data_IF_471696088827
#
_entry.id   IF_471696088827
#
_cell.length_a   1.000
_cell.length_b   1.000
_cell.length_c   1.000
_cell.angle_alpha   90.00
_cell.angle_beta   90.00
_cell.angle_gamma   90.00
#
_symmetry.space_group_name_H-M   'P 1'
#
loop_
_entity.id
_entity.type
_entity.pdbx_description
1 polymer ?
#
# COMPACT_ATOMS: atom_id res chain seq x y z
N UNK A 1 20.54 -6.27 -14.18
CA UNK A 1 19.73 -7.70 -14.26
C UNK A 1 18.12 -7.54 -14.90
N UNK A 2 17.85 -8.19 -15.31
CA UNK A 2 16.43 -8.16 -16.15
C UNK A 2 15.21 -7.18 -15.18
N UNK A 3 14.31 -6.70 -15.62
CA UNK A 3 13.03 -6.47 -14.88
C UNK A 3 12.25 -7.85 -13.72
N UNK A 4 12.52 -8.92 -14.67
CA UNK A 4 11.53 -10.52 -14.12
C UNK A 4 12.81 -10.84 -12.71
N UNK A 5 14.26 -10.56 -13.02
CA UNK A 5 15.43 -11.14 -11.84
C UNK A 5 15.02 -10.20 -10.73
N UNK A 6 14.43 -8.91 -10.48
CA UNK A 6 14.33 -8.39 -9.76
C UNK A 6 13.19 -8.36 -8.81
N UNK A 7 12.10 -8.64 -9.64
CA UNK A 7 11.09 -8.88 -9.09
C UNK A 7 10.71 -10.30 -8.26
N UNK A 8 11.52 -11.04 -8.62
CA UNK A 8 11.99 -12.58 -8.13
C UNK A 8 12.69 -12.24 -7.01
N UNK A 9 13.83 -11.90 -7.30
CA UNK A 9 14.49 -11.19 -5.86
C UNK A 9 13.54 -10.53 -4.95
N UNK A 10 12.98 -9.63 -5.22
CA UNK A 10 12.18 -8.76 -4.21
C UNK A 10 11.05 -9.90 -3.36
N UNK A 11 10.51 -10.65 -4.32
CA UNK A 11 9.67 -11.60 -3.70
C UNK A 11 9.99 -12.67 -2.74
N UNK A 12 11.67 -12.86 -2.70
CA UNK A 12 12.27 -14.06 -2.19
C UNK A 12 12.40 -12.82 -0.96
N UNK A 13 12.99 -11.83 -0.92
CA UNK A 13 13.45 -11.28 0.09
C UNK A 13 11.84 -10.45 1.20
N UNK A 14 11.02 -10.48 0.47
CA UNK A 14 9.18 -10.22 1.33
C UNK A 14 9.19 -11.55 1.69
N UNK A 15 9.58 -12.76 1.51
CA UNK A 15 9.07 -13.97 2.02
C UNK A 15 9.94 -14.37 3.40
N UNK A 16 11.16 -13.84 3.07
CA UNK A 16 12.10 -13.70 4.41
C UNK A 16 11.47 -13.04 5.62
N UNK A 17 10.57 -11.86 5.31
CA UNK A 17 10.56 -11.14 6.07
C UNK A 17 9.51 -11.64 7.44
N UNK A 18 9.60 -11.36 8.38
CA UNK A 18 8.87 -12.45 9.48
C UNK A 18 7.98 -11.72 10.27
N UNK A 19 6.61 -11.65 10.20
CA UNK A 19 5.60 -10.95 10.92
C UNK A 19 4.36 -10.64 9.87
N UNK A 20 3.26 -10.19 10.90
CA UNK A 20 1.78 -9.56 9.82
C UNK A 20 2.49 -8.57 9.07
N UNK A 21 2.77 -8.58 7.83
CA UNK A 21 2.89 -7.99 6.58
C UNK A 21 1.79 -7.70 5.78
N UNK A 22 1.78 -6.39 5.24
CA UNK A 22 0.47 -6.54 4.16
C UNK A 22 1.42 -5.85 2.61
N UNK A 23 0.84 -6.94 2.03
CA UNK A 23 1.55 -6.71 0.55
C UNK A 23 0.76 -6.18 -0.83
N UNK A 24 1.55 -4.99 -1.08
CA UNK A 24 0.66 -4.40 -2.39
C UNK A 24 1.50 -4.52 -3.58
N UNK A 25 0.65 -4.87 -4.58
CA UNK A 25 0.86 -5.59 -5.61
C UNK A 25 0.66 -4.94 -6.49
N UNK A 26 1.48 -4.30 -7.74
CA UNK A 26 1.01 -3.57 -8.72
C UNK A 26 0.58 -4.41 -9.98
N UNK A 27 -0.32 -4.29 -10.44
CA UNK A 27 -1.51 -5.07 -11.45
C UNK A 27 -1.37 -5.75 -12.45
N UNK A 28 0.50 -4.65 -13.07
CA UNK A 28 0.45 -5.15 -14.46
C UNK A 28 2.02 -6.03 -14.31
N UNK A 29 2.23 -5.98 -12.93
CA UNK A 29 3.47 -7.04 -13.21
C UNK A 29 3.22 -8.67 -13.08
N UNK A 30 4.16 -8.98 -14.36
CA UNK A 30 4.42 -10.47 -14.36
C UNK A 30 4.30 -11.46 -13.28
N UNK A 31 3.64 -12.32 -12.90
CA UNK A 31 3.24 -13.20 -11.71
C UNK A 31 2.51 -11.98 -10.67
N UNK A 32 1.92 -11.34 -11.09
CA UNK A 32 0.96 -10.51 -10.29
C UNK A 32 0.25 -11.35 -8.92
N UNK A 33 -1.01 -12.29 -9.82
CA UNK A 33 -1.77 -13.74 -9.30
C UNK A 33 -1.11 -14.54 -8.62
N UNK A 34 0.69 -14.63 -9.23
CA UNK A 34 1.07 -15.80 -8.63
C UNK A 34 1.23 -15.31 -7.20
N UNK A 35 2.15 -14.18 -6.71
CA UNK A 35 2.81 -12.90 -5.42
C UNK A 35 1.47 -13.16 -4.88
N UNK A 36 0.52 -13.37 -5.30
CA UNK A 36 -0.93 -12.60 -4.23
C UNK A 36 -1.51 -13.94 -3.63
N UNK A 37 -1.07 -14.95 -4.48
CA UNK A 37 -1.74 -16.15 -4.02
C UNK A 37 -0.26 -16.74 -2.67
N UNK A 38 0.67 -16.43 -3.11
CA UNK A 38 2.00 -16.93 -2.30
C UNK A 38 1.83 -16.14 -1.06
N UNK A 39 1.37 -14.81 -1.39
CA UNK A 39 0.87 -14.22 -0.10
C UNK A 39 0.12 -14.71 0.85
N UNK A 40 -1.10 -14.59 0.29
CA UNK A 40 -2.27 -15.09 1.07
C UNK A 40 -1.71 -16.47 1.80
N UNK A 41 -1.28 -17.52 1.43
CA UNK A 41 -0.97 -18.90 2.01
C UNK A 41 -0.14 -18.81 2.88
N UNK A 42 0.51 -17.42 2.91
CA UNK A 42 1.31 -17.13 4.13
C UNK A 42 0.75 -16.20 5.22
N UNK A 43 -0.60 -16.26 4.73
CA UNK A 43 -1.59 -15.22 5.96
C UNK A 43 -1.42 -13.89 5.81
N UNK A 44 -0.93 -13.53 5.15
CA UNK A 44 -0.59 -12.34 4.57
C UNK A 44 -1.86 -11.37 3.56
N UNK A 45 -2.17 -9.71 4.20
CA UNK A 45 -3.00 -8.81 3.60
C UNK A 45 -2.51 -8.95 2.23
N UNK A 46 -3.41 -8.80 1.29
CA UNK A 46 -2.51 -8.54 -0.01
C UNK A 46 -3.87 -7.12 -0.58
N UNK A 47 -3.10 -6.22 -0.78
CA UNK A 47 -3.24 -5.13 -1.63
C UNK A 47 -3.36 -5.00 -2.97
N UNK A 48 -4.13 -4.23 -3.99
CA UNK A 48 -4.15 -4.03 -5.24
C UNK A 48 -3.18 -2.67 -5.32
N UNK A 49 -1.89 -2.18 -5.56
CA UNK A 49 -1.35 -1.28 -5.47
C UNK A 49 -1.18 -0.63 -7.09
N UNK A 50 -2.51 0.37 -7.46
CA UNK A 50 -2.86 0.63 -8.30
C UNK A 50 -2.18 2.24 -9.09
N UNK A 51 -1.42 1.74 -10.17
CA UNK A 51 -1.06 3.09 -10.88
C UNK A 51 -1.77 4.63 -10.77
N UNK A 52 -1.83 5.43 -10.33
CA UNK A 52 -2.62 6.79 -10.58
C UNK A 52 -1.71 7.73 -10.79
N UNK A 53 -2.19 8.86 -11.38
CA UNK A 53 -1.79 10.42 -11.77
C UNK A 53 -0.83 10.83 -10.93
N UNK A 54 0.66 11.16 -11.29
CA UNK A 54 0.74 12.10 -10.71
C UNK A 54 0.80 13.35 -11.04
N UNK A 55 1.52 14.39 -10.05
CA UNK A 55 1.76 16.11 -10.65
C UNK A 55 2.43 15.76 -11.52
N UNK A 56 3.27 15.84 -11.11
CA UNK A 56 4.94 15.56 -12.15
C UNK A 56 4.69 14.71 -13.10
N UNK A 57 6.35 14.49 -14.31
CA UNK A 57 5.91 13.76 -15.74
C UNK A 57 6.05 12.27 -15.61
N UNK A 58 6.48 12.18 -14.04
CA UNK A 58 7.19 10.68 -13.86
C UNK A 58 5.86 9.57 -14.37
N UNK A 59 5.75 8.72 -14.99
CA UNK A 59 5.08 7.47 -15.76
C UNK A 59 4.89 5.96 -14.50
N UNK A 60 3.44 6.33 -14.33
CA UNK A 60 2.84 5.55 -13.25
C UNK A 60 3.10 4.30 -13.37
N UNK A 61 3.04 3.98 -14.57
CA UNK A 61 2.64 2.38 -15.57
C UNK A 61 1.62 2.81 -16.17
N UNK A 62 1.50 1.32 -17.05
CA UNK A 62 0.24 1.02 -17.44
C UNK A 62 -0.99 1.21 -17.34
N UNK A 63 -2.29 0.99 -17.90
CA UNK A 63 -3.27 1.14 -16.99
C UNK A 63 -3.47 2.54 -16.05
N UNK A 64 -2.77 3.66 -16.02
CA UNK A 64 -2.95 4.05 -14.64
C UNK A 64 -4.44 4.94 -14.53
N UNK A 65 -4.43 5.36 -13.48
CA UNK A 65 -5.83 5.87 -13.28
C UNK A 65 -5.52 7.49 -13.52
N UNK A 66 -6.20 8.63 -14.43
CA UNK A 66 -5.90 9.69 -14.71
C UNK A 66 -7.36 10.41 -14.57
N UNK A 67 -6.87 12.05 -14.31
CA UNK A 67 -8.64 12.47 -13.99
C UNK A 67 -9.47 13.16 -14.95
N UNK A 68 -8.28 12.74 -16.04
CA UNK A 68 -9.51 13.32 -17.67
C UNK A 68 -9.76 11.75 -18.48
N UNK A 69 -10.01 10.58 -17.38
CA UNK A 69 -10.77 9.85 -17.88
C UNK A 69 -11.89 9.57 -17.48
N UNK A 70 -12.83 8.93 -18.15
CA UNK A 70 -13.96 8.96 -18.32
C UNK A 70 -14.56 8.21 -16.96
N UNK A 71 -15.77 8.05 -16.67
CA UNK A 71 -16.34 7.33 -15.06
C UNK A 71 -16.56 5.77 -15.97
N UNK A 72 -16.93 5.43 -16.97
CA UNK A 72 -16.67 3.99 -17.19
C UNK A 72 -15.03 3.28 -17.41
N UNK A 73 -14.37 4.07 -18.06
CA UNK A 73 -12.78 3.93 -18.29
C UNK A 73 -12.27 3.89 -17.03
N UNK A 74 -12.60 4.73 -16.06
CA UNK A 74 -11.73 4.58 -14.72
C UNK A 74 -12.26 2.95 -13.99
N UNK A 75 -13.86 2.97 -13.85
CA UNK A 75 -14.18 1.53 -13.22
C UNK A 75 -13.87 -0.16 -14.35
N UNK A 76 -13.58 0.53 -15.16
CA UNK A 76 -13.17 -0.46 -16.04
C UNK A 76 -11.38 -0.79 -16.07
N UNK A 77 -10.49 0.06 -15.67
CA UNK A 77 -9.39 -0.08 -15.02
C UNK A 77 -9.37 -0.66 -13.45
N UNK A 78 -10.29 -0.24 -12.81
CA UNK A 78 -10.36 -0.93 -11.59
C UNK A 78 -10.73 -2.15 -11.72
N UNK A 79 -11.91 -2.45 -11.68
CA UNK A 79 -12.00 -3.84 -12.11
C UNK A 79 -11.12 -4.97 -12.96
N UNK A 80 -10.11 -4.20 -14.02
CA UNK A 80 -8.68 -4.89 -14.13
C UNK A 80 -8.38 -5.03 -13.59
N UNK A 81 -7.73 -4.35 -12.26
CA UNK A 81 -6.72 -4.11 -11.87
C UNK A 81 -7.26 -4.96 -10.54
N UNK A 82 -8.19 -5.40 -9.82
CA UNK A 82 -8.49 -6.06 -8.75
C UNK A 82 -8.15 -7.47 -9.66
N UNK A 83 -9.09 -7.92 -10.88
CA UNK A 83 -8.89 -8.99 -11.62
C UNK A 83 -7.46 -9.74 -11.31
N UNK A 84 -6.45 -8.82 -11.43
CA UNK A 84 -4.98 -9.07 -11.45
C UNK A 84 -4.63 -9.39 -10.51
N UNK A 85 -4.81 -8.88 -9.23
CA UNK A 85 -4.63 -8.90 -7.97
C UNK A 85 -6.12 -9.90 -6.80
N UNK A 86 -5.98 -11.84 -7.47
CA UNK A 86 -6.94 -11.98 -6.74
C UNK A 86 -6.61 -12.21 -5.47
N UNK A 87 -8.33 -12.34 -4.23
CA UNK A 87 -7.91 -11.81 -3.07
C UNK A 87 -8.05 -10.75 -2.53
N UNK A 88 -7.32 -9.71 -3.09
CA UNK A 88 -6.91 -8.47 -2.45
C UNK A 88 -8.16 -7.96 -2.04
N UNK A 89 -7.86 -7.32 -0.44
CA UNK A 89 -8.54 -6.76 0.30
C UNK A 89 -9.14 -5.67 0.52
N UNK A 90 -8.42 -4.46 -0.65
CA UNK A 90 -8.44 -3.46 -0.89
C UNK A 90 -7.34 -3.06 -2.02
N UNK A 91 -7.50 -1.76 -2.04
CA UNK A 91 -6.32 -0.91 -2.84
C UNK A 91 -5.66 0.01 -2.09
N UNK A 92 -4.31 0.31 -2.58
CA UNK A 92 -3.48 1.40 -2.21
C UNK A 92 -3.03 2.20 -3.83
N UNK A 93 -2.67 3.50 -3.44
CA UNK A 93 -2.20 4.34 -4.18
C UNK A 93 -0.56 4.28 -4.55
N UNK A 94 -0.25 3.88 -5.92
CA UNK A 94 1.08 3.78 -6.34
C UNK A 94 1.20 5.43 -7.31
N UNK A 95 1.81 6.37 -6.53
CA UNK A 95 2.46 7.43 -7.09
C UNK A 95 0.69 8.25 -6.87
N UNK A 96 0.20 9.15 -8.09
CA UNK A 96 -1.47 9.56 -7.85
C UNK A 96 -1.01 11.22 -7.18
N UNK A 97 -0.01 11.42 -6.86
CA UNK A 97 -0.28 13.02 -6.13
C UNK A 97 -1.48 13.54 -6.70
N UNK A 98 -1.57 13.71 -8.33
CA UNK A 98 -2.84 14.36 -8.83
C UNK A 98 -4.16 13.84 -8.82
N UNK A 99 -4.35 12.43 -9.15
CA UNK A 99 -5.48 11.72 -8.66
C UNK A 99 -5.71 11.86 -7.51
N UNK A 100 -5.05 11.47 -6.42
CA UNK A 100 -5.95 11.82 -5.24
C UNK A 100 -6.21 12.71 -4.24
N UNK A 101 -5.86 13.72 -5.37
CA UNK A 101 -6.88 15.49 -5.08
C UNK A 101 -7.85 15.59 -6.06
N UNK A 102 -8.69 14.85 -7.09
CA UNK A 102 -9.53 14.60 -7.74
C UNK A 102 -10.89 14.25 -6.83
N UNK A 103 -11.98 14.68 -6.33
CA UNK A 103 -12.73 14.21 -5.90
C UNK A 103 -13.89 12.87 -6.35
N UNK A 104 -14.20 13.51 -7.61
CA UNK A 104 -15.22 12.61 -8.64
C UNK A 104 -14.19 11.31 -9.40
N UNK A 105 -13.22 11.61 -9.22
CA UNK A 105 -12.26 10.38 -10.26
C UNK A 105 -11.57 9.26 -8.67
N UNK A 106 -11.33 10.09 -7.88
CA UNK A 106 -11.53 8.81 -6.30
C UNK A 106 -12.92 8.32 -5.93
N UNK A 107 -14.05 9.03 -6.34
CA UNK A 107 -15.33 8.52 -5.77
C UNK A 107 -15.59 7.42 -6.54
N UNK A 108 -15.14 7.66 -8.24
CA UNK A 108 -15.48 6.80 -9.11
C UNK A 108 -14.65 5.17 -8.98
N UNK A 109 -13.41 5.45 -8.27
CA UNK A 109 -12.24 4.53 -8.24
C UNK A 109 -12.75 3.91 -7.10
N UNK A 110 -12.59 4.90 -5.76
CA UNK A 110 -13.10 3.95 -4.82
C UNK A 110 -14.50 3.15 -4.63
N UNK A 111 -15.57 3.63 -5.64
CA UNK A 111 -16.93 2.82 -5.27
C UNK A 111 -16.90 1.65 -5.83
N UNK A 112 -15.85 1.76 -6.94
CA UNK A 112 -15.77 0.38 -7.69
C UNK A 112 -15.58 -0.98 -7.02
N UNK A 113 -14.91 -0.81 -5.49
CA UNK A 113 -14.54 -1.66 -4.77
C UNK A 113 -15.38 -2.01 -3.32
N UNK A 114 -16.50 -1.32 -3.29
CA UNK A 114 -17.08 -0.89 -1.85
C UNK A 114 -17.96 -2.31 -2.17
N UNK A 115 -18.17 -3.07 -2.46
CA UNK A 115 -18.81 -4.43 -3.13
C UNK A 115 -17.61 -5.91 -2.38
N UNK A 116 -16.83 -5.48 -2.61
CA UNK A 116 -15.62 -6.57 -3.00
C UNK A 116 -14.28 -6.76 -2.21
N UNK A 117 -14.06 -5.53 -2.01
CA UNK A 117 -12.51 -5.15 -1.25
C UNK A 117 -12.48 -4.09 -0.94
N UNK A 118 -13.25 -3.65 0.25
CA UNK A 118 -13.03 -2.41 1.15
C UNK A 118 -12.72 -1.50 2.00
N UNK A 119 -11.25 -1.78 1.45
CA UNK A 119 -10.20 -1.18 2.29
C UNK A 119 -9.66 -0.35 1.38
N UNK A 120 -9.46 1.01 1.77
CA UNK A 120 -7.95 1.83 0.73
C UNK A 120 -6.94 2.24 2.11
N UNK A 121 -6.06 2.08 1.44
CA UNK A 121 -4.84 2.84 1.76
C UNK A 121 -4.42 4.18 1.18
N UNK A 122 -4.72 5.05 1.84
CA UNK A 122 -4.22 6.50 1.18
C UNK A 122 -2.09 6.34 1.34
N UNK A 123 -1.53 5.68 0.81
CA UNK A 123 0.13 5.85 0.24
C UNK A 123 0.48 7.63 0.00
N UNK A 124 -0.43 8.76 1.24
CA UNK A 124 -0.43 10.25 1.13
C UNK A 124 0.75 10.71 0.06
N UNK A 125 0.66 10.81 -1.32
CA UNK A 125 1.84 10.82 -2.06
C UNK A 125 1.65 12.21 -2.48
N UNK A 126 0.86 13.27 -2.00
CA UNK A 126 0.48 14.43 -1.54
C UNK A 126 -0.44 14.88 -0.18
N UNK A 127 0.10 16.05 -0.11
CA UNK A 127 -0.78 16.15 1.53
C UNK A 127 -2.12 16.65 1.06
N UNK A 128 -2.51 17.30 -0.23
CA UNK A 128 -3.67 17.29 -0.55
C UNK A 128 -4.88 16.43 -0.78
N UNK A 129 -4.56 15.22 -0.49
CA UNK A 129 -5.11 14.14 -0.89
C UNK A 129 -6.34 13.98 -0.19
N UNK A 130 -7.30 13.90 -1.21
CA UNK A 130 -8.83 13.57 -0.78
C UNK A 130 -9.74 12.46 -0.62
N UNK A 131 -8.50 11.48 -0.26
CA UNK A 131 -8.99 9.74 -0.31
C UNK A 131 -9.49 9.41 1.23
N UNK A 132 -9.05 10.28 2.25
CA UNK A 132 -9.87 9.72 3.60
C UNK A 132 -11.59 10.52 3.58
N UNK A 133 -11.33 11.42 2.97
CA UNK A 133 -12.77 11.81 2.81
C UNK A 133 -13.25 11.69 1.83
N UNK A 134 -13.38 11.30 0.83
CA UNK A 134 -14.15 10.25 -0.20
C UNK A 134 -14.25 8.81 0.33
N UNK A 135 -13.24 7.86 0.81
CA UNK A 135 -14.24 6.85 1.51
C UNK A 135 -14.95 7.14 2.50
N UNK A 136 -14.44 7.65 3.25
CA UNK A 136 -15.71 7.78 4.56
C UNK A 136 -16.92 8.09 3.83
N UNK A 137 -17.00 9.14 2.74
CA UNK A 137 -18.25 9.58 2.28
C UNK A 137 -18.64 8.37 1.23
N UNK A 138 -18.02 7.23 1.27
CA UNK A 138 -18.56 6.12 0.66
C UNK A 138 -18.83 4.89 1.44
N UNK A 139 -19.07 4.91 3.01
CA UNK A 139 -18.82 3.97 3.72
C UNK A 139 -17.36 3.15 3.90
N UNK A 140 -16.17 3.37 3.12
CA UNK A 140 -14.96 2.85 3.15
C UNK A 140 -14.19 2.82 4.24
N UNK A 141 -13.87 1.73 4.69
CA UNK A 141 -12.72 1.76 5.92
C UNK A 141 -11.47 2.40 5.04
N UNK A 142 -10.34 3.18 5.48
CA UNK A 142 -9.40 4.13 5.09
C UNK A 142 -8.38 4.08 6.29
N UNK A 143 -7.22 3.44 5.75
CA UNK A 143 -5.66 3.67 6.52
C UNK A 143 -5.41 5.12 5.78
N UNK A 144 -4.18 5.65 6.66
CA UNK A 144 -3.37 6.85 6.19
C UNK A 144 -2.52 5.62 6.27
N UNK A 145 -1.14 6.23 4.91
CA UNK A 145 0.61 6.70 4.95
C UNK A 145 1.06 7.18 6.75
N UNK A 146 1.67 6.78 7.50
CA UNK A 146 2.15 7.63 8.46
C UNK A 146 3.73 8.17 8.14
N UNK A 147 4.34 6.99 7.79
CA UNK A 147 5.88 6.81 7.88
C UNK A 147 6.11 6.21 5.91
N UNK A 148 6.56 6.77 5.72
CA UNK A 148 7.53 6.42 4.17
C UNK A 148 8.77 5.94 4.67
N UNK A 149 9.37 4.84 5.10
CA UNK A 149 10.70 4.08 5.07
C UNK A 149 11.44 3.87 4.27
N UNK A 150 11.39 4.24 3.12
CA UNK A 150 12.48 4.62 2.11
C UNK A 150 12.87 5.60 1.06
N UNK A 151 12.23 6.83 1.64
CA UNK A 151 12.20 8.10 0.45
C UNK A 151 14.03 8.24 0.42
N UNK A 152 14.89 8.40 1.55
CA UNK A 152 15.84 7.64 1.36
C UNK A 152 16.87 6.06 1.18
N UNK A 153 17.31 5.42 0.32
CA UNK A 153 17.80 4.05 0.57
C UNK A 153 18.73 3.71 1.11
N UNK A 154 18.67 4.37 2.29
CA UNK A 154 20.15 4.14 2.92
C UNK A 154 19.84 3.40 4.53
N UNK A 155 20.55 2.41 5.22
CA UNK A 155 20.05 2.13 6.45
C UNK A 155 20.12 2.73 7.69
N UNK A 156 21.03 3.56 7.75
CA UNK A 156 20.71 4.92 8.79
C UNK A 156 19.33 5.49 9.01
N UNK A 157 19.11 5.94 7.42
CA UNK A 157 18.03 6.73 7.36
C UNK A 157 16.60 5.82 7.54
N UNK A 158 16.22 4.88 6.74
CA UNK A 158 15.83 3.69 7.07
C UNK A 158 15.19 3.64 8.60
N UNK A 159 16.65 3.40 9.91
CA UNK A 159 16.43 3.16 10.88
C UNK A 159 15.73 4.24 11.71
N UNK A 160 16.37 5.62 11.38
CA UNK A 160 15.64 6.50 12.07
C UNK A 160 14.17 6.60 11.36
N UNK A 161 13.76 5.91 10.55
CA UNK A 161 12.27 5.99 10.11
C UNK A 161 11.22 5.17 10.53
N UNK A 162 12.39 4.06 11.42
CA UNK A 162 11.36 2.81 12.14
C UNK A 162 11.19 3.42 13.70
N UNK A 163 12.11 4.08 14.26
CA UNK A 163 12.48 4.96 15.38
C UNK A 163 11.57 5.99 15.08
N UNK A 164 10.76 6.65 14.44
CA UNK A 164 10.12 7.84 14.56
C UNK A 164 8.55 6.91 14.32
N UNK A 165 8.29 5.84 13.40
CA UNK A 165 7.18 4.90 13.57
C UNK A 165 7.00 4.94 14.86
N UNK A 166 7.66 3.99 15.70
CA UNK A 166 7.49 3.24 17.20
C UNK A 166 7.08 4.64 18.08
N UNK A 167 7.74 5.80 17.77
CA UNK A 167 7.72 7.09 18.81
C UNK A 167 6.19 7.46 18.72
N UNK A 168 5.82 7.53 17.29
CA UNK A 168 4.18 7.73 16.44
C UNK A 168 3.31 6.82 17.37
N UNK A 169 3.57 5.32 16.66
CA UNK A 169 2.70 4.61 17.24
C UNK A 169 2.26 4.69 18.77
N UNK A 170 3.27 4.76 19.54
CA UNK A 170 3.34 5.41 21.20
C UNK A 170 2.43 6.44 21.19
N UNK A 171 2.10 7.36 20.87
CA UNK A 171 1.74 8.92 20.83
C UNK A 171 -0.01 8.60 20.12
N UNK A 172 0.16 8.05 19.23
CA UNK A 172 -1.59 8.33 18.92
C UNK A 172 -1.89 6.74 18.64
N UNK A 173 -1.64 5.58 19.57
CA UNK A 173 -2.10 4.15 19.31
C UNK A 173 -1.48 3.55 18.39
N UNK A 174 -1.16 4.06 17.30
CA UNK A 174 -0.71 3.44 15.85
C UNK A 174 0.32 3.92 15.02
N UNK A 175 0.82 3.01 13.81
CA UNK A 175 1.48 3.87 13.26
C UNK A 175 1.36 3.12 11.65
N UNK A 176 1.05 3.46 10.69
CA UNK A 176 1.34 2.70 9.08
C UNK A 176 2.23 2.86 8.25
N UNK A 177 3.02 1.88 8.02
CA UNK A 177 4.23 2.50 7.37
C UNK A 177 4.24 2.22 5.90
N UNK A 178 5.08 2.70 4.68
CA UNK A 178 5.43 2.00 3.91
C UNK A 178 6.71 2.55 2.99
N UNK A 179 6.93 0.83 2.52
CA UNK A 179 8.23 0.80 2.20
C UNK A 179 8.40 0.30 0.92
N UNK A 180 9.53 0.22 0.10
CA UNK A 180 9.38 -0.79 -0.99
C UNK A 180 10.67 -2.08 -0.93
N UNK A 181 10.42 -2.63 -2.01
CA UNK A 181 11.17 -3.90 -1.51
C UNK A 181 12.98 -3.96 -1.90
N UNK A 182 13.58 -2.94 -1.57
CA UNK A 182 14.92 -2.60 -1.81
C UNK A 182 15.82 -3.21 -0.44
N UNK A 183 16.60 -3.73 -0.84
CA UNK A 183 17.64 -4.46 0.12
C UNK A 183 17.99 -3.70 1.01
N UNK A 184 18.35 -2.48 1.41
CA UNK A 184 18.09 -1.73 2.48
C UNK A 184 16.41 -1.80 3.87
N UNK A 185 15.63 -2.01 2.63
CA UNK A 185 14.25 -1.91 3.46
C UNK A 185 14.13 -3.16 3.89
N UNK A 186 14.17 -4.35 3.63
CA UNK A 186 13.97 -5.63 3.70
C UNK A 186 15.07 -5.84 4.79
N UNK A 187 16.24 -5.38 4.56
CA UNK A 187 17.45 -6.05 5.74
C UNK A 187 17.17 -5.15 7.53
N UNK A 188 16.89 -3.76 6.77
CA UNK A 188 16.59 -2.60 8.46
C UNK A 188 16.10 -2.89 9.39
N UNK A 189 14.03 -3.80 8.82
CA UNK A 189 13.08 -4.22 10.33
C UNK A 189 13.35 -4.96 11.17
N UNK A 190 14.36 -6.32 10.29
CA UNK A 190 14.73 -7.29 10.85
C UNK A 190 15.13 -7.23 12.23
N UNK A 191 16.10 -6.71 12.84
CA UNK A 191 16.10 -6.59 14.50
C UNK A 191 15.77 -5.45 15.34
N UNK A 192 15.14 -4.51 14.78
CA UNK A 192 14.35 -3.60 15.15
C UNK A 192 12.70 -3.51 15.09
N UNK A 193 12.07 -4.99 14.22
CA UNK A 193 11.05 -5.89 15.26
C UNK A 193 11.37 -6.49 16.30
N UNK A 194 11.94 -7.15 16.14
CA UNK A 194 12.29 -7.83 17.51
C UNK A 194 12.32 -7.05 18.89
N UNK A 195 13.39 -5.81 18.71
CA UNK A 195 13.83 -4.67 20.02
C UNK A 195 12.47 -4.27 20.13
N UNK A 196 11.37 -3.63 18.89
CA UNK A 196 10.03 -2.96 19.05
C UNK A 196 9.01 -3.51 19.95
N UNK A 197 9.07 -5.05 20.02
CA UNK A 197 8.17 -6.57 20.13
C UNK A 197 8.51 -6.59 21.66
N UNK A 198 9.50 -6.69 22.10
CA UNK A 198 9.82 -6.67 23.27
C UNK A 198 9.88 -5.28 24.44
N UNK A 199 9.74 -3.89 23.12
CA UNK A 199 9.47 -2.83 24.02
C UNK A 199 7.83 -2.64 23.80
N UNK A 200 6.83 -3.84 23.23
CA UNK A 200 5.84 -3.31 23.84
C UNK A 200 4.83 -3.32 22.47
N UNK A 201 5.29 -3.16 21.32
CA UNK A 201 4.79 -2.53 20.19
C UNK A 201 4.35 -3.85 19.17
N UNK A 202 2.96 -4.04 19.53
CA UNK A 202 2.44 -5.02 18.34
C UNK A 202 2.17 -4.79 17.07
N UNK A 203 2.73 -5.51 16.26
CA UNK A 203 2.50 -5.41 14.53
C UNK A 203 1.23 -6.24 14.31
N UNK A 204 0.80 -5.78 13.32
CA UNK A 204 -0.48 -5.90 12.86
C UNK A 204 -0.83 -6.13 11.42
N UNK A 205 -2.15 -6.49 10.73
CA UNK A 205 -2.32 -6.59 9.41
C UNK A 205 -2.81 -4.85 9.28
N UNK A 206 -2.81 -4.81 8.48
CA UNK A 206 -4.05 -3.56 7.62
C UNK A 206 -5.46 -3.70 8.22
N UNK A 207 -5.86 -5.17 7.89
CA UNK A 207 -7.28 -5.29 8.25
C UNK A 207 -7.93 -5.58 9.59
N UNK A 208 -6.45 -5.79 10.48
CA UNK A 208 -6.90 -5.98 12.38
C UNK A 208 -6.68 -4.21 12.65
N UNK A 209 -5.62 -3.79 12.06
CA UNK A 209 -5.54 -1.90 12.25
C UNK A 209 -6.93 -1.39 12.06
N UNK A 210 -7.68 -1.58 10.74
CA UNK A 210 -8.41 -1.33 10.03
C UNK A 210 -9.87 -1.32 10.84
N UNK A 211 -10.16 -2.93 11.33
CA UNK A 211 -11.47 -3.30 12.32
C UNK A 211 -11.12 -2.54 13.57
N UNK A 212 -9.92 -2.23 13.97
CA UNK A 212 -9.93 -1.63 15.88
C UNK A 212 -9.83 -0.02 15.28
N UNK A 213 -9.70 0.53 14.71
CA UNK A 213 -10.26 2.18 14.26
C UNK A 213 -11.51 2.06 14.08
N UNK A 214 -12.39 1.39 13.93
CA UNK A 214 -13.84 1.58 13.29
C UNK A 214 -14.84 0.92 14.40
N UNK A 215 -13.81 0.70 15.33
CA UNK A 215 -14.80 0.56 17.47
C UNK A 215 -14.79 1.82 17.89
#
# INVERSE_FOLDING_TARGET
GSRQGRAEAAAAGLAELHGPLTLAIVPYADGAASTARLAQAEGRDVLVHVPMEPLGLDDPGPHALRVDLSDADLRARIRWAMARVPGAIGLNNHMGSRFTRDPRALRIALGAIVEGAPLFVDSMTTADSRGSAVAEGLGLPVLRRDIFLDHVIEADAIRAQLVAAEALARSQGHAVLIGHPHAATLEAPESWIDEAREAGVAFVRVTTLSAQLAR
#
